data_IF_111599259968
#
_entry.id   IF_111599259968
#
_cell.length_a   1.000
_cell.length_b   1.000
_cell.length_c   1.000
_cell.angle_alpha   90.00
_cell.angle_beta   90.00
_cell.angle_gamma   90.00
#
_symmetry.space_group_name_H-M   'P 1'
#
loop_
_entity.id
_entity.type
_entity.pdbx_description
1 polymer ?
#
# COMPACT_ATOMS: atom_id res chain seq x y z
N UNK A 1 -36.53 57.93 -0.62
CA UNK A 1 -36.50 57.02 0.30
C UNK A 1 -36.18 55.87 -1.07
N UNK A 2 -35.48 55.09 -0.94
CA UNK A 2 -34.89 54.08 -2.26
C UNK A 2 -35.64 52.27 -2.11
N UNK A 3 -36.39 52.75 -3.17
CA UNK A 3 -37.16 51.42 -3.12
C UNK A 3 -35.72 50.52 -3.36
N UNK A 4 -35.85 49.05 -3.11
CA UNK A 4 -35.67 47.64 -3.67
C UNK A 4 -35.72 46.61 -2.57
N UNK A 5 -36.94 45.98 -2.97
CA UNK A 5 -36.77 44.52 -2.65
C UNK A 5 -36.27 43.70 -3.18
N UNK A 6 -35.36 43.14 -3.38
CA UNK A 6 -35.25 42.15 -4.48
C UNK A 6 -35.58 40.59 -3.70
N UNK A 7 -36.69 40.18 -4.46
CA UNK A 7 -37.21 38.89 -5.05
C UNK A 7 -36.13 37.05 -4.61
N UNK A 8 -37.31 36.67 -3.59
CA UNK A 8 -36.93 35.00 -3.00
C UNK A 8 -36.35 34.67 -4.44
N UNK A 9 -35.82 33.93 -4.08
CA UNK A 9 -35.53 32.53 -4.97
C UNK A 9 -35.98 31.26 -4.60
N UNK A 10 -37.20 30.64 -4.79
CA UNK A 10 -37.64 29.40 -4.61
C UNK A 10 -36.94 28.44 -5.40
N UNK A 11 -36.15 27.82 -5.25
CA UNK A 11 -35.49 26.81 -5.73
C UNK A 11 -36.25 25.23 -5.83
N UNK A 12 -36.83 24.58 -6.54
CA UNK A 12 -37.60 23.89 -6.42
C UNK A 12 -36.48 22.61 -7.17
N UNK A 13 -36.00 21.89 -7.24
CA UNK A 13 -35.12 21.28 -7.47
C UNK A 13 -35.88 19.39 -7.25
N UNK A 14 -35.84 18.01 -8.48
CA UNK A 14 -37.03 17.05 -8.33
C UNK A 14 -36.05 16.35 -7.46
N UNK A 15 -37.18 15.54 -6.95
CA UNK A 15 -37.21 13.92 -6.60
C UNK A 15 -36.77 12.97 -7.37
N UNK A 16 -35.79 12.58 -8.27
CA UNK A 16 -35.85 11.27 -8.88
C UNK A 16 -35.30 10.29 -8.32
N UNK A 17 -36.53 9.16 -7.96
CA UNK A 17 -36.71 8.00 -7.46
C UNK A 17 -36.49 6.90 -8.53
N UNK A 18 -35.30 6.48 -8.78
CA UNK A 18 -35.69 4.97 -9.69
C UNK A 18 -34.90 4.02 -9.16
N UNK A 19 -35.74 2.94 -8.32
CA UNK A 19 -35.90 2.10 -8.00
C UNK A 19 -35.43 0.64 -8.80
N UNK A 20 -35.49 -0.24 -8.39
CA UNK A 20 -35.25 -1.86 -8.78
C UNK A 20 -34.06 -2.24 -8.81
N UNK A 21 -33.40 -3.47 -9.17
CA UNK A 21 -34.23 -4.59 -8.34
C UNK A 21 -33.05 -5.87 -7.61
N UNK A 22 -33.66 -6.42 -6.85
CA UNK A 22 -33.26 -7.51 -5.88
C UNK A 22 -32.79 -8.58 -6.82
N UNK A 23 -31.33 -9.57 -6.63
CA UNK A 23 -31.55 -10.70 -6.86
C UNK A 23 -30.73 -11.68 -5.94
N UNK A 24 -31.69 -12.12 -5.39
CA UNK A 24 -30.97 -12.91 -4.37
C UNK A 24 -31.28 -14.71 -4.85
N UNK A 25 -30.25 -15.51 -5.35
CA UNK A 25 -30.44 -16.94 -5.44
C UNK A 25 -28.53 -17.41 -5.29
N UNK A 26 -27.84 -18.04 -4.39
CA UNK A 26 -26.71 -19.11 -4.12
C UNK A 26 -27.55 -20.30 -4.95
N UNK A 27 -26.70 -21.30 -4.39
CA UNK A 27 -25.10 -22.02 -3.78
C UNK A 27 -23.82 -22.43 -4.73
N UNK A 28 -22.88 -22.48 -4.50
CA UNK A 28 -22.52 -24.13 -4.69
C UNK A 28 -20.56 -23.94 -4.29
N UNK A 29 -20.39 -24.87 -2.90
CA UNK A 29 -19.52 -25.33 -2.62
C UNK A 29 -18.25 -25.86 -3.60
N UNK A 30 -17.00 -25.45 -3.01
CA UNK A 30 -15.68 -26.24 -3.45
C UNK A 30 -14.75 -26.25 -2.30
N UNK A 31 -13.72 -27.33 -2.13
CA UNK A 31 -13.22 -27.36 -0.75
C UNK A 31 -11.59 -27.10 -0.97
N UNK A 32 -11.26 -26.77 0.78
CA UNK A 32 -9.99 -26.57 0.84
C UNK A 32 -9.06 -27.61 0.52
N UNK A 33 -7.44 -27.72 -0.31
CA UNK A 33 -6.71 -28.69 -0.07
C UNK A 33 -5.98 -28.49 0.80
N UNK A 34 -6.18 -29.70 1.59
CA UNK A 34 -4.86 -30.13 2.52
C UNK A 34 -3.64 -30.62 1.82
N UNK A 35 -2.74 -29.37 2.51
CA UNK A 35 -1.33 -29.71 1.96
C UNK A 35 -0.62 -31.15 2.71
N UNK A 36 -0.33 -32.54 2.01
CA UNK A 36 -0.07 -33.46 2.48
C UNK A 36 1.89 -33.06 2.56
N UNK A 37 2.22 -33.52 3.99
CA UNK A 37 3.36 -33.66 4.22
C UNK A 37 4.45 -34.77 3.45
N UNK A 38 4.96 -34.76 2.63
CA UNK A 38 6.27 -35.94 2.13
C UNK A 38 7.68 -35.10 1.86
N UNK A 39 7.98 -35.41 3.20
CA UNK A 39 9.68 -35.50 2.62
C UNK A 39 9.76 -36.78 1.83
N UNK A 40 11.15 -36.61 1.61
CA UNK A 40 12.14 -37.80 1.40
C UNK A 40 13.34 -37.70 1.68
N UNK A 41 14.39 -38.94 2.79
CA UNK A 41 15.34 -38.48 3.03
C UNK A 41 15.83 -39.08 2.33
N UNK A 42 16.99 -39.01 1.55
CA UNK A 42 18.07 -39.85 1.20
C UNK A 42 19.63 -39.24 1.80
N UNK A 43 20.14 -40.62 2.70
CA UNK A 43 21.18 -40.73 3.13
C UNK A 43 22.39 -41.12 2.16
N UNK A 44 23.86 -40.98 2.74
CA UNK A 44 24.87 -41.66 2.25
C UNK A 44 26.17 -41.63 1.37
N UNK A 45 26.85 -41.46 1.73
CA UNK A 45 28.30 -41.83 1.71
C UNK A 45 30.00 -41.45 0.70
N UNK A 46 30.26 -40.58 1.16
CA UNK A 46 31.94 -40.78 1.15
C UNK A 46 32.14 -41.20 -0.26
N UNK A 47 33.25 -40.41 -0.84
CA UNK A 47 34.81 -41.16 -1.55
C UNK A 47 35.79 -39.92 -1.62
N UNK A 48 36.96 -40.45 -1.02
CA UNK A 48 38.43 -39.88 -1.64
C UNK A 48 38.73 -40.09 -2.69
N UNK A 49 39.42 -39.11 -3.36
CA UNK A 49 41.06 -38.99 -4.16
C UNK A 49 41.15 -37.91 -4.84
N UNK A 50 41.80 -37.40 -5.23
CA UNK A 50 43.19 -36.80 -4.92
C UNK A 50 43.83 -36.02 -5.95
N UNK A 51 45.26 -34.82 -5.90
CA UNK A 51 45.75 -34.23 -6.24
C UNK A 51 45.25 -32.82 -6.64
N UNK A 52 46.52 -32.19 -5.85
CA UNK A 52 46.65 -30.78 -6.21
C UNK A 52 47.40 -30.85 -7.51
N UNK A 53 47.59 -29.43 -8.69
CA UNK A 53 48.87 -28.44 -8.41
C UNK A 53 48.00 -27.17 -8.20
N UNK A 54 49.13 -26.06 -7.69
CA UNK A 54 49.27 -24.72 -7.56
C UNK A 54 48.68 -24.16 -8.97
N UNK A 55 47.90 -22.98 -8.87
CA UNK A 55 47.89 -22.04 -9.45
C UNK A 55 47.23 -20.57 -8.89
N UNK A 56 48.21 -19.94 -9.18
CA UNK A 56 47.92 -18.33 -8.31
C UNK A 56 47.05 -17.72 -9.21
N UNK A 57 46.23 -17.75 -8.99
CA UNK A 57 45.42 -16.16 -9.88
C UNK A 57 44.62 -15.78 -8.52
N UNK A 58 44.95 -14.73 -8.52
CA UNK A 58 44.25 -13.57 -7.47
C UNK A 58 43.19 -13.36 -8.64
N UNK A 59 42.03 -13.58 -8.29
CA UNK A 59 40.66 -13.00 -8.61
C UNK A 59 40.15 -12.37 -7.65
N UNK A 60 39.96 -11.25 -7.25
CA UNK A 60 39.52 -9.72 -6.24
C UNK A 60 38.40 -11.07 -5.81
N UNK A 61 37.92 -11.53 -4.87
CA UNK A 61 36.59 -12.40 -4.48
C UNK A 61 35.66 -10.77 -4.27
N UNK A 62 34.53 -11.01 -5.45
CA UNK A 62 33.16 -10.38 -5.04
C UNK A 62 32.80 -11.09 -3.95
N UNK A 63 33.02 -10.07 -2.71
CA UNK A 63 32.29 -10.77 -1.67
C UNK A 63 30.41 -10.79 -1.95
N UNK A 64 30.55 -11.79 -2.38
CA UNK A 64 28.79 -12.38 -2.48
C UNK A 64 28.74 -11.72 -0.78
N UNK A 65 28.54 -10.28 -0.97
CA UNK A 65 27.13 -9.66 0.31
C UNK A 65 26.48 -10.81 0.99
N UNK A 66 26.76 -12.13 1.89
CA UNK A 66 26.09 -12.89 3.05
C UNK A 66 24.94 -11.69 3.00
N UNK A 67 23.55 -12.04 2.44
CA UNK A 67 22.57 -11.70 2.63
C UNK A 67 22.04 -12.50 4.27
N UNK A 68 22.69 -11.87 4.84
CA UNK A 68 22.67 -11.96 6.46
C UNK A 68 21.26 -12.09 6.50
N UNK A 69 20.34 -13.38 6.51
CA UNK A 69 18.85 -13.60 7.05
C UNK A 69 18.91 -12.90 8.22
N UNK A 70 18.60 -11.98 8.79
CA UNK A 70 17.97 -11.26 9.78
C UNK A 70 16.61 -11.16 9.40
N UNK A 71 16.00 -12.43 9.98
CA UNK A 71 14.67 -12.32 9.75
C UNK A 71 14.27 -11.44 11.22
N UNK A 72 14.51 -10.12 11.11
CA UNK A 72 13.69 -9.06 12.14
C UNK A 72 12.21 -9.48 12.09
N UNK A 73 11.97 -9.42 13.03
CA UNK A 73 10.00 -10.08 13.00
C UNK A 73 9.91 -8.96 12.06
N UNK A 74 8.92 -9.40 10.91
CA UNK A 74 7.95 -8.63 9.76
C UNK A 74 7.06 -7.78 10.73
N UNK A 75 7.38 -6.13 10.96
CA UNK A 75 6.86 -5.02 11.42
C UNK A 75 5.36 -5.03 10.55
N UNK A 76 4.54 -5.19 11.22
CA UNK A 76 2.89 -4.75 10.41
C UNK A 76 2.54 -3.02 10.71
N UNK A 77 2.22 -2.60 9.92
CA UNK A 77 1.71 -1.11 9.64
C UNK A 77 -0.02 -1.82 10.12
N UNK A 78 -0.79 -0.98 11.02
CA UNK A 78 -2.30 -0.90 10.78
C UNK A 78 -2.88 0.69 10.30
N UNK A 79 -3.76 0.86 9.22
CA UNK A 79 -3.76 1.54 8.90
C UNK A 79 -5.58 1.80 8.63
N UNK A 80 -6.19 2.37 9.47
CA UNK A 80 -7.76 2.81 9.11
C UNK A 80 -8.01 3.80 7.91
N UNK A 81 -9.25 2.86 6.84
CA UNK A 81 -8.95 3.72 5.68
C UNK A 81 -10.69 4.06 5.57
N UNK A 82 -11.00 5.22 5.49
CA UNK A 82 -12.71 5.65 5.32
C UNK A 82 -13.05 6.58 3.96
N UNK A 83 -14.08 6.41 4.13
CA UNK A 83 -14.71 6.86 2.12
C UNK A 83 -15.49 8.24 2.85
N UNK A 84 -14.87 9.03 3.80
CA UNK A 84 -15.45 10.03 4.26
C UNK A 84 -14.76 10.82 4.97
N UNK A 85 -14.49 12.41 5.03
CA UNK A 85 -13.41 13.21 6.11
C UNK A 85 -13.71 12.85 7.20
N UNK A 86 -12.79 12.90 8.20
CA UNK A 86 -13.04 12.91 9.40
C UNK A 86 -13.45 11.87 9.90
N UNK A 87 -12.62 10.60 9.62
CA UNK A 87 -13.02 9.59 10.03
C UNK A 87 -14.24 8.48 10.05
N UNK A 88 -15.02 9.33 8.90
CA UNK A 88 -16.72 9.08 8.82
C UNK A 88 -16.68 8.11 7.73
N UNK A 89 -17.55 7.56 7.51
CA UNK A 89 -18.49 6.86 6.20
C UNK A 89 -18.01 5.18 6.65
N UNK A 90 -17.77 4.47 5.58
CA UNK A 90 -17.28 2.78 5.86
C UNK A 90 -15.77 3.24 5.93
N UNK A 91 -15.66 2.43 7.18
CA UNK A 91 -14.57 2.31 7.61
C UNK A 91 -13.74 0.84 7.46
N UNK A 92 -12.23 0.64 6.92
CA UNK A 92 -11.35 -0.49 7.08
C UNK A 92 -10.46 -0.36 7.53
N UNK A 93 -10.26 -1.28 8.95
CA UNK A 93 -8.59 -1.55 9.28
C UNK A 93 -7.93 -2.75 8.56
N UNK A 94 -6.96 -2.30 8.16
CA UNK A 94 -6.07 -2.75 7.28
C UNK A 94 -4.61 -2.88 7.60
N UNK A 95 -4.06 -4.45 7.70
CA UNK A 95 -3.14 -4.59 9.21
C UNK A 95 -2.07 -5.63 7.84
N UNK A 96 -0.98 -4.66 7.55
CA UNK A 96 0.19 -5.28 6.09
C UNK A 96 1.55 -4.88 6.29
N UNK A 97 2.31 -6.02 6.40
CA UNK A 97 4.03 -5.76 6.32
C UNK A 97 4.49 -4.07 6.07
N UNK A 98 4.94 -3.57 6.70
CA UNK A 98 5.93 -1.89 6.10
C UNK A 98 6.87 -2.20 4.57
N UNK A 99 7.18 -1.44 4.37
CA UNK A 99 7.74 -1.25 3.03
C UNK A 99 6.93 -1.79 1.77
N UNK A 100 6.12 -2.46 2.34
CA UNK A 100 5.30 -3.45 1.01
C UNK A 100 4.00 -2.61 0.58
N UNK A 101 4.24 -2.27 -1.07
CA UNK A 101 2.92 -1.67 -1.89
C UNK A 101 1.63 -2.68 -1.47
N UNK A 102 0.78 -1.58 -1.13
CA UNK A 102 -0.75 -2.13 -0.73
C UNK A 102 -1.52 -1.76 -1.89
N UNK A 103 -2.63 -2.78 -2.41
CA UNK A 103 -3.79 -1.94 -2.97
C UNK A 103 -4.91 -1.43 -2.56
N UNK A 104 -5.76 -0.79 -2.54
CA UNK A 104 -6.62 -0.20 -1.86
C UNK A 104 -8.02 -1.15 -2.68
N UNK A 105 -7.51 -1.40 -3.59
CA UNK A 105 -8.73 -2.50 -4.09
C UNK A 105 -10.18 -1.66 -3.95
N UNK A 106 -11.22 -2.24 -3.48
CA UNK A 106 -12.61 -1.39 -3.81
C UNK A 106 -12.72 0.11 -3.18
N UNK A 107 -11.25 0.33 -2.28
CA UNK A 107 -11.28 1.70 -1.85
C UNK A 107 -11.11 2.59 -2.65
N UNK A 108 -9.70 2.30 -3.48
CA UNK A 108 -9.35 3.01 -4.83
C UNK A 108 -10.17 4.25 -5.44
N UNK A 109 -9.57 5.31 -5.22
CA UNK A 109 -10.73 6.56 -6.00
C UNK A 109 -11.51 7.21 -4.47
N UNK A 110 -11.71 6.16 -3.67
CA UNK A 110 -13.28 6.28 -2.81
C UNK A 110 -12.64 7.06 -1.47
N UNK A 111 -11.44 6.74 -1.10
CA UNK A 111 -10.54 7.15 0.37
C UNK A 111 -10.74 8.55 0.22
N UNK A 112 -11.36 8.93 1.77
CA UNK A 112 -11.39 10.63 2.18
C UNK A 112 -10.62 10.66 3.21
N UNK A 113 -10.64 10.09 4.43
CA UNK A 113 -9.52 10.33 5.25
C UNK A 113 -8.97 8.64 5.38
N UNK A 114 -7.23 8.74 6.16
CA UNK A 114 -6.77 7.73 6.23
C UNK A 114 -5.56 7.91 7.80
N UNK A 115 -5.86 7.11 8.48
CA UNK A 115 -4.56 6.75 9.79
C UNK A 115 -4.04 5.53 9.79
N UNK A 116 -2.95 6.32 9.82
CA UNK A 116 -1.76 5.12 10.43
C UNK A 116 -1.80 4.72 11.80
N UNK A 117 -1.78 3.71 12.36
CA UNK A 117 -1.58 3.72 13.65
C UNK A 117 -0.56 4.17 14.50
N UNK A 118 -0.34 4.21 15.98
CA UNK A 118 0.75 4.52 16.09
C UNK A 118 2.47 4.62 16.06
N UNK A 119 3.53 5.31 15.24
CA UNK A 119 4.25 4.84 14.97
C UNK A 119 4.75 4.38 13.61
N UNK A 120 4.02 4.85 12.85
CA UNK A 120 4.00 4.28 11.62
C UNK A 120 3.56 6.21 10.84
N UNK A 121 4.37 5.90 9.29
CA UNK A 121 4.13 7.12 8.15
C UNK A 121 3.75 6.38 6.95
N UNK A 122 2.95 7.01 6.11
CA UNK A 122 2.18 5.82 5.08
C UNK A 122 2.09 7.12 3.98
N UNK A 123 2.65 6.42 3.13
CA UNK A 123 2.39 7.07 1.35
C UNK A 123 1.01 6.62 0.71
N UNK A 124 0.25 7.70 0.64
CA UNK A 124 -0.96 7.65 -0.02
C UNK A 124 -0.61 7.87 -1.32
N UNK A 125 -1.17 7.08 -2.79
CA UNK A 125 -0.15 7.35 -3.84
C UNK A 125 -1.08 6.62 -4.65
N UNK A 126 -0.78 7.11 -6.33
CA UNK A 126 -1.37 6.73 -7.47
C UNK A 126 -0.10 5.50 -8.01
N UNK A 127 -0.60 4.91 -8.64
CA UNK A 127 -0.16 3.98 -9.57
C UNK A 127 0.98 2.98 -9.00
N UNK A 128 0.37 2.39 -8.24
CA UNK A 128 1.09 1.17 -7.36
C UNK A 128 2.15 1.49 -6.83
N UNK A 129 2.06 2.38 -5.70
CA UNK A 129 2.92 3.14 -5.05
C UNK A 129 4.26 4.01 -5.82
N UNK A 130 3.73 4.69 -6.56
CA UNK A 130 4.50 5.27 -7.85
C UNK A 130 4.48 6.55 -6.73
N UNK A 131 5.70 6.83 -6.58
CA UNK A 131 6.28 8.45 -5.91
C UNK A 131 6.44 9.38 -6.86
N UNK A 132 6.82 9.40 -8.30
CA UNK A 132 7.22 9.88 -9.41
C UNK A 132 5.28 11.15 -10.09
N UNK A 133 4.86 10.35 -9.38
CA UNK A 133 2.97 10.81 -9.40
C UNK A 133 3.01 11.65 -8.31
N UNK A 134 2.31 12.06 -8.04
CA UNK A 134 1.42 12.94 -6.67
C UNK A 134 1.09 12.06 -5.43
N UNK A 135 1.56 12.11 -4.63
CA UNK A 135 1.09 11.68 -3.07
C UNK A 135 1.16 12.04 -1.99
N UNK A 136 0.93 11.83 -0.74
CA UNK A 136 0.78 12.59 0.02
C UNK A 136 1.13 11.67 1.55
N UNK A 137 2.00 11.89 2.37
CA UNK A 137 2.80 11.68 3.72
C UNK A 137 1.68 12.13 4.52
N UNK A 138 1.56 10.60 5.56
CA UNK A 138 0.15 10.94 6.26
C UNK A 138 1.12 10.07 7.77
N UNK A 139 1.53 10.49 8.84
CA UNK A 139 1.98 9.85 10.04
C UNK A 139 1.07 9.90 10.94
N UNK A 140 1.14 9.01 12.36
CA UNK A 140 0.51 8.89 13.13
C UNK A 140 0.21 9.77 14.34
N UNK A 141 0.84 10.54 14.02
CA UNK A 141 1.41 11.56 15.34
C UNK A 141 0.06 12.63 15.21
N UNK A 142 -0.62 13.21 16.64
CA UNK A 142 -1.43 13.74 16.61
C UNK A 142 -1.79 14.73 16.02
N UNK A 143 -0.83 15.97 15.77
CA UNK A 143 -0.72 16.93 15.25
C UNK A 143 -0.55 16.96 13.80
N UNK A 144 -0.79 15.67 13.22
CA UNK A 144 -0.59 15.43 11.42
C UNK A 144 -1.77 15.54 11.71
N UNK A 145 -2.14 15.92 10.90
CA UNK A 145 -4.08 16.02 10.38
C UNK A 145 -4.08 16.08 8.96
N UNK A 146 -2.85 15.81 8.37
CA UNK A 146 -2.79 15.57 6.78
C UNK A 146 -3.86 14.28 6.21
N UNK A 147 -4.16 13.10 7.07
CA UNK A 147 -4.72 12.25 6.97
C UNK A 147 -6.66 12.47 7.06
N UNK A 148 -6.69 13.59 7.47
CA UNK A 148 -7.79 14.17 8.05
C UNK A 148 -9.00 14.00 7.13
N UNK A 149 -8.92 14.77 5.92
CA UNK A 149 -9.59 15.28 4.97
C UNK A 149 -9.01 15.29 3.66
N UNK A 150 -8.59 13.96 3.19
CA UNK A 150 -8.30 14.06 1.85
C UNK A 150 -8.92 14.77 0.17
N UNK A 151 -9.85 15.49 0.52
CA UNK A 151 -11.16 16.00 -0.05
C UNK A 151 -10.41 16.91 -1.27
N UNK A 152 -9.71 17.68 -0.31
CA UNK A 152 -8.93 18.88 -1.34
C UNK A 152 -7.78 18.82 -2.01
N UNK A 153 -7.71 17.41 -2.08
CA UNK A 153 -6.39 16.84 -3.45
C UNK A 153 -7.16 16.34 -4.85
N UNK A 154 -6.70 17.36 -5.44
CA UNK A 154 -7.41 17.34 -6.69
C UNK A 154 -7.28 15.50 -7.31
N UNK A 155 -6.36 15.02 -6.82
CA UNK A 155 -5.77 13.67 -7.79
C UNK A 155 -6.70 12.45 -6.43
N UNK A 156 -7.02 12.80 -5.04
CA UNK A 156 -7.16 12.00 -4.76
C UNK A 156 -8.79 10.44 -4.83
N UNK A 157 -8.94 11.11 -6.33
CA UNK A 157 -10.11 9.79 -7.22
C UNK A 157 -9.29 8.47 -8.07
N UNK A 158 -7.62 9.72 -7.68
CA UNK A 158 -7.22 8.49 -8.81
C UNK A 158 -6.25 7.36 -8.05
N UNK A 159 -6.17 8.01 -6.63
CA UNK A 159 -5.18 7.24 -5.28
C UNK A 159 -5.95 5.72 -5.42
N UNK A 160 -4.48 4.84 -5.53
CA UNK A 160 -4.92 3.02 -5.41
C UNK A 160 -4.28 2.25 -4.97
N UNK A 161 -2.99 2.75 -4.25
CA UNK A 161 -2.36 2.23 -3.47
C UNK A 161 -1.43 3.00 -1.98
N UNK A 162 -0.75 2.28 -0.95
CA UNK A 162 -0.54 3.16 -0.19
C UNK A 162 0.55 2.29 0.26
N UNK A 163 1.86 2.95 1.24
CA UNK A 163 3.29 1.72 1.38
C UNK A 163 3.37 2.94 3.07
N UNK A 164 3.57 1.76 4.15
CA UNK A 164 3.64 2.51 5.48
C UNK A 164 5.47 1.84 5.58
N UNK A 165 6.03 2.68 6.28
CA UNK A 165 7.01 3.08 7.03
C UNK A 165 7.32 3.05 8.34
N UNK A 166 8.43 2.75 9.55
CA UNK A 166 8.30 2.28 10.82
C UNK A 166 9.00 4.26 10.85
N UNK A 167 9.58 4.66 10.31
CA UNK A 167 10.37 5.87 10.29
C UNK A 167 10.00 6.77 9.25
N UNK A 168 10.31 8.44 9.44
CA UNK A 168 10.07 9.02 8.25
C UNK A 168 11.50 8.97 7.64
N UNK A 169 12.14 8.50 7.98
CA UNK A 169 13.57 8.79 7.08
C UNK A 169 13.57 7.59 6.46
N UNK A 170 12.96 6.35 6.69
CA UNK A 170 12.47 5.37 5.38
C UNK A 170 11.88 5.03 4.74
N UNK A 171 10.58 6.16 4.66
CA UNK A 171 10.23 7.35 3.60
C UNK A 171 11.12 7.87 2.73
N UNK A 172 11.18 8.83 3.31
CA UNK A 172 12.49 9.97 2.48
C UNK A 172 13.58 8.81 1.81
N UNK A 173 14.12 7.99 2.14
CA UNK A 173 15.01 7.30 1.53
C UNK A 173 14.29 6.43 0.39
N UNK A 174 13.14 5.80 0.36
CA UNK A 174 11.98 4.96 -0.26
C UNK A 174 11.81 6.23 -1.99
N UNK A 175 11.26 7.66 -0.84
CA UNK A 175 11.02 8.12 -2.11
C UNK A 175 12.16 8.69 -2.98
N UNK A 176 13.67 8.97 -2.67
CA UNK A 176 14.64 9.41 -2.86
C UNK A 176 15.57 8.33 -4.15
N UNK A 177 14.80 7.13 -4.13
CA UNK A 177 15.69 6.08 -4.34
C UNK A 177 14.72 5.88 -5.75
N UNK A 178 13.62 6.14 -5.38
CA UNK A 178 12.28 5.88 -6.69
C UNK A 178 12.69 6.59 -7.69
N UNK A 179 12.52 7.91 -7.48
CA UNK A 179 12.61 9.11 -7.99
C UNK A 179 13.88 9.15 -8.70
N UNK A 180 14.65 8.21 -8.23
CA UNK A 180 16.44 8.64 -9.26
C UNK A 180 16.28 6.98 -10.10
N UNK A 181 14.86 6.04 -10.54
CA UNK A 181 15.32 4.91 -11.16
C UNK A 181 14.60 5.96 -12.65
N UNK A 182 15.42 6.01 -13.54
CA UNK A 182 15.40 6.02 -14.71
C UNK A 182 14.30 5.37 -15.68
N UNK A 183 12.48 5.85 -15.38
CA UNK A 183 11.96 5.59 -16.62
C UNK A 183 12.62 4.77 -17.53
N UNK A 184 12.72 3.48 -18.16
CA UNK A 184 12.82 3.09 -18.93
C UNK A 184 11.40 3.12 -20.23
N UNK A 185 11.40 3.81 -21.11
CA UNK A 185 10.30 4.14 -21.96
C UNK A 185 10.10 2.66 -22.49
N UNK A 186 9.31 2.10 -22.97
CA UNK A 186 9.52 0.71 -23.23
C UNK A 186 8.78 1.68 -25.12
N UNK A 187 9.75 1.47 -25.90
CA UNK A 187 9.76 1.61 -27.30
C UNK A 187 8.82 0.73 -27.95
#
# INVERSE_FOLDING_TARGET
MRHLQFLAVVFASLQYVAALPSISNLPRNAPSPTLERIFPETDSLSRRDTAQPEGISQTPRLNARQSSNLTSPAVNATVELCTEPQFQGECLNSTWPVNTCIALNGYAGAVRSIDPKEGFECLLTQGRCNVATPYISIGSDPSDTAGDDLSSLSWIEESNSYICFTEIEMLRRYVQMRLRTPVKEAT
#
